data_IF_126161000562
#
_entry.id   IF_126161000562
#
_cell.length_a   1.000
_cell.length_b   1.000
_cell.length_c   1.000
_cell.angle_alpha   90.00
_cell.angle_beta   90.00
_cell.angle_gamma   90.00
#
_symmetry.space_group_name_H-M   'P 1'
#
loop_
_entity.id
_entity.type
_entity.pdbx_description
1 polymer ?
#
# COMPACT_ATOMS: atom_id res chain seq x y z
N UNK A 1 19.05 -1.17 -17.40
CA UNK A 1 18.59 -2.18 -16.13
C UNK A 1 17.68 -1.27 -15.41
N UNK A 2 16.52 -2.29 -15.24
CA UNK A 2 15.63 -1.67 -14.93
C UNK A 2 15.28 -1.37 -13.44
N UNK A 3 15.29 -0.28 -12.54
CA UNK A 3 15.24 -0.08 -11.09
C UNK A 3 14.22 -0.85 -10.38
N UNK A 4 14.15 -1.66 -9.35
CA UNK A 4 12.60 -2.01 -9.17
C UNK A 4 12.44 -0.44 -8.07
N UNK A 5 11.20 -0.41 -7.58
CA UNK A 5 10.64 0.42 -6.81
C UNK A 5 10.77 0.10 -5.50
N UNK A 6 11.26 -1.00 -4.98
CA UNK A 6 11.71 -0.92 -3.61
C UNK A 6 13.11 -0.29 -3.58
N UNK A 7 14.13 -1.09 -4.55
CA UNK A 7 15.50 -0.38 -4.52
C UNK A 7 15.40 1.59 -4.73
N UNK A 8 14.52 1.80 -5.78
CA UNK A 8 14.33 3.66 -5.91
C UNK A 8 14.23 4.51 -4.77
N UNK A 9 12.87 3.61 -4.10
CA UNK A 9 12.64 4.35 -2.54
C UNK A 9 13.71 3.97 -1.57
N UNK A 10 14.24 2.83 -1.26
CA UNK A 10 15.49 2.52 -0.61
C UNK A 10 16.84 4.02 -0.87
N UNK A 11 16.95 4.23 -2.05
CA UNK A 11 17.77 4.75 -2.51
C UNK A 11 17.79 6.67 -2.91
N UNK A 12 16.41 6.72 -2.51
CA UNK A 12 15.85 7.99 -2.68
C UNK A 12 14.71 8.66 -1.73
N UNK A 13 14.03 7.84 -1.41
CA UNK A 13 13.27 8.83 0.06
C UNK A 13 13.75 8.86 1.40
N UNK A 14 13.77 9.83 2.42
CA UNK A 14 14.45 10.15 3.57
C UNK A 14 13.30 10.17 4.70
N UNK A 15 13.47 9.34 5.70
CA UNK A 15 12.91 9.64 6.67
C UNK A 15 13.57 9.81 8.20
N UNK A 16 12.33 11.06 9.06
CA UNK A 16 13.02 11.58 9.92
C UNK A 16 13.72 10.47 11.05
N UNK A 17 14.42 10.56 11.69
CA UNK A 17 14.93 8.98 12.54
C UNK A 17 15.62 9.44 14.17
N UNK A 18 14.92 10.22 14.72
CA UNK A 18 15.10 10.26 15.76
C UNK A 18 15.71 12.10 16.04
N UNK A 19 15.67 12.41 15.26
CA UNK A 19 16.07 13.97 14.89
C UNK A 19 17.57 13.83 13.85
N UNK A 20 17.26 12.93 13.55
CA UNK A 20 18.14 12.35 11.98
C UNK A 20 17.78 12.40 11.01
N UNK A 21 18.38 12.97 9.62
CA UNK A 21 17.30 11.96 8.41
C UNK A 21 18.02 11.02 7.94
N UNK A 22 17.42 9.81 7.83
CA UNK A 22 17.89 8.66 7.47
C UNK A 22 17.40 8.27 6.14
N UNK A 23 18.19 7.23 5.40
CA UNK A 23 17.71 6.55 4.08
C UNK A 23 16.49 5.89 4.27
N UNK A 24 14.90 5.70 3.81
CA UNK A 24 13.77 4.55 3.89
C UNK A 24 14.82 3.22 3.95
N UNK A 25 14.82 2.23 4.88
CA UNK A 25 15.08 1.07 4.90
C UNK A 25 13.98 -0.11 4.59
N UNK A 26 14.08 -1.31 4.12
CA UNK A 26 13.36 -2.31 4.36
C UNK A 26 13.56 -3.26 5.37
N UNK A 27 14.53 -2.75 6.34
CA UNK A 27 15.08 -3.59 7.76
C UNK A 27 14.12 -3.53 8.73
N UNK A 28 13.19 -4.26 8.97
CA UNK A 28 12.19 -4.84 9.86
C UNK A 28 10.67 -4.52 9.10
N UNK A 29 11.19 -4.69 7.96
CA UNK A 29 9.75 -4.04 7.14
C UNK A 29 9.53 -5.08 5.66
N UNK A 30 10.44 -6.01 5.70
CA UNK A 30 10.57 -6.97 4.67
C UNK A 30 8.79 -7.45 4.39
N UNK A 31 8.21 -7.61 5.25
CA UNK A 31 6.79 -8.16 4.55
C UNK A 31 6.20 -6.72 3.33
N UNK A 32 7.16 -5.94 3.22
CA UNK A 32 6.56 -5.08 2.52
C UNK A 32 7.32 -5.33 1.19
N UNK A 33 8.34 -5.66 0.69
CA UNK A 33 9.26 -5.47 -0.27
C UNK A 33 8.41 -6.16 -1.41
N UNK A 34 7.02 -7.20 -1.66
CA UNK A 34 6.77 -7.89 -2.54
C UNK A 34 5.59 -6.45 -2.86
N UNK A 35 5.17 -6.03 -1.76
CA UNK A 35 4.13 -5.23 -2.27
C UNK A 35 4.35 -3.79 -3.42
N UNK A 36 5.73 -3.58 -2.82
CA UNK A 36 6.63 -2.59 -3.32
C UNK A 36 7.04 -2.56 -4.84
N UNK A 37 7.42 -4.33 -5.22
CA UNK A 37 7.68 -4.64 -6.71
C UNK A 37 6.83 -5.34 -7.07
N UNK A 38 5.65 -5.47 -6.96
CA UNK A 38 4.74 -6.43 -7.75
C UNK A 38 4.29 -5.74 -8.75
N UNK A 39 4.26 -6.66 -10.14
CA UNK A 39 4.00 -5.82 -11.40
C UNK A 39 2.46 -6.55 -11.49
N UNK A 40 1.41 -6.35 -10.01
CA UNK A 40 0.22 -7.14 -10.14
C UNK A 40 -0.57 -5.74 -10.36
N UNK A 41 -1.66 -5.42 -11.12
CA UNK A 41 -2.33 -4.50 -11.34
C UNK A 41 -3.35 -4.19 -9.90
N UNK A 42 -3.61 -4.81 -9.26
CA UNK A 42 -4.55 -4.76 -8.26
C UNK A 42 -4.02 -5.13 -6.47
N UNK A 43 -3.99 -4.38 -6.17
CA UNK A 43 -2.91 -4.28 -4.37
C UNK A 43 -4.21 -4.21 -3.89
N UNK A 44 -4.46 -4.56 -2.85
CA UNK A 44 -5.42 -4.30 -1.56
C UNK A 44 -4.36 -4.41 -0.33
N UNK A 45 -3.75 -3.39 0.41
CA UNK A 45 -3.62 -3.25 2.10
C UNK A 45 -4.46 -3.58 3.26
N UNK A 46 -4.92 -4.66 3.57
CA UNK A 46 -6.14 -4.36 5.14
C UNK A 46 -5.10 -4.83 5.81
N UNK A 47 -4.48 -4.13 6.41
CA UNK A 47 -3.08 -3.69 7.69
C UNK A 47 -3.69 -2.93 8.93
N UNK A 48 -3.22 -3.17 10.11
CA UNK A 48 -3.37 -2.85 11.35
C UNK A 48 -2.64 -1.67 11.10
N UNK A 49 -3.40 -0.54 12.40
CA UNK A 49 -2.68 1.06 12.27
C UNK A 49 -1.24 0.88 12.22
N UNK A 50 -0.36 2.05 12.37
CA UNK A 50 0.82 1.73 12.00
C UNK A 50 1.60 1.05 11.50
N UNK A 51 0.87 0.35 10.78
CA UNK A 51 1.75 -0.56 10.03
C UNK A 51 2.44 0.01 8.00
N UNK A 52 2.51 1.36 8.26
CA UNK A 52 3.36 2.17 7.13
C UNK A 52 2.72 1.95 5.49
N UNK A 53 1.24 1.44 5.76
CA UNK A 53 0.28 0.93 4.69
C UNK A 53 0.00 2.46 3.78
N UNK A 54 -0.22 3.46 4.51
CA UNK A 54 -0.30 5.15 3.66
C UNK A 54 1.19 5.68 3.25
N UNK A 55 2.00 5.36 4.02
CA UNK A 55 3.90 5.61 3.65
C UNK A 55 4.02 5.12 2.14
N UNK A 56 3.46 3.17 2.00
CA UNK A 56 3.32 2.23 1.10
C UNK A 56 2.94 3.33 -0.34
N UNK A 57 1.64 3.50 -0.20
CA UNK A 57 1.00 4.22 -1.40
C UNK A 57 1.53 5.51 -1.38
N UNK A 58 2.22 6.23 -0.72
CA UNK A 58 2.82 7.65 -1.09
C UNK A 58 4.01 7.22 -1.52
N UNK A 59 5.34 6.51 -1.26
CA UNK A 59 6.54 5.83 -1.88
C UNK A 59 6.39 5.58 -3.06
N UNK A 60 5.16 4.43 -3.29
CA UNK A 60 4.72 3.93 -4.52
C UNK A 60 4.07 4.84 -5.80
N UNK A 61 3.33 6.22 -5.44
CA UNK A 61 3.11 6.84 -6.27
C UNK A 61 4.06 7.88 -6.12
N UNK A 62 5.15 8.52 -5.69
CA UNK A 62 6.46 9.27 -5.63
C UNK A 62 7.31 8.15 -6.48
N UNK A 63 7.33 7.36 -6.51
CA UNK A 63 8.28 6.37 -7.16
C UNK A 63 8.00 6.12 -8.68
N UNK A 64 6.49 5.86 -8.97
CA UNK A 64 5.81 6.07 -10.29
C UNK A 64 5.82 7.27 -11.36
N UNK A 65 5.90 8.41 -10.11
CA UNK A 65 5.62 9.49 -10.59
C UNK A 65 6.89 10.16 -11.71
N UNK A 66 8.18 9.09 -11.06
CA UNK A 66 9.22 9.54 -11.51
C UNK A 66 9.94 8.79 -12.17
N UNK A 67 9.74 6.94 -11.93
CA UNK A 67 10.16 6.28 -13.16
C UNK A 67 9.32 5.76 -14.43
N UNK A 68 8.71 6.68 -14.13
CA UNK A 68 7.27 6.49 -15.43
C UNK A 68 7.27 8.18 -15.99
N UNK A 69 7.56 8.05 -17.53
CA UNK A 69 6.91 9.72 -17.90
C UNK A 69 5.27 9.37 -18.29
N UNK A 70 4.87 10.88 -18.28
CA UNK A 70 3.73 10.60 -18.59
C UNK A 70 2.68 10.18 -17.78
N UNK A 71 2.85 9.51 -16.81
CA UNK A 71 2.15 8.66 -15.84
C UNK A 71 1.40 9.46 -14.72
N UNK A 72 -0.22 9.35 -14.99
CA UNK A 72 -1.47 9.96 -14.21
C UNK A 72 -1.89 9.30 -12.76
N UNK A 73 -1.65 9.84 -11.46
CA UNK A 73 -1.62 8.86 -10.28
C UNK A 73 -3.09 9.94 -10.00
N UNK A 74 -4.45 9.46 -9.49
CA UNK A 74 -5.06 9.82 -8.77
C UNK A 74 -4.90 8.93 -7.66
N UNK A 75 -5.23 9.97 -6.30
CA UNK A 75 -5.48 9.92 -4.92
C UNK A 75 -6.81 10.46 -4.45
N UNK A 76 -7.55 8.69 -4.04
CA UNK A 76 -8.51 9.57 -3.32
C UNK A 76 -8.92 8.89 -1.73
N UNK A 77 -9.33 9.75 -0.58
CA UNK A 77 -9.50 9.43 0.22
C UNK A 77 -11.04 10.01 1.06
N UNK A 78 -11.56 9.50 2.64
CA UNK A 78 -12.86 9.85 2.88
C UNK A 78 -12.73 11.06 2.77
N UNK A 79 -12.51 12.02 3.21
CA UNK A 79 -12.85 13.23 3.81
C UNK A 79 -11.21 14.37 3.14
N UNK A 80 -11.88 15.62 2.88
CA UNK A 80 -10.75 16.84 2.49
C UNK A 80 -9.42 16.83 3.49
N UNK A 81 -10.19 16.60 5.11
CA UNK A 81 -9.03 16.80 5.84
C UNK A 81 -7.65 15.51 5.81
N UNK A 82 -8.28 13.95 5.72
CA UNK A 82 -7.28 13.34 5.12
C UNK A 82 -6.60 13.71 3.82
N UNK A 83 -7.39 13.69 2.83
CA UNK A 83 -6.80 13.97 1.75
C UNK A 83 -5.37 15.37 2.15
N UNK A 84 -5.62 16.54 2.65
CA UNK A 84 -4.52 17.02 2.93
C UNK A 84 -3.20 16.75 3.95
N UNK A 85 -3.74 16.13 4.81
CA UNK A 85 -2.98 14.83 5.66
C UNK A 85 -2.24 14.38 5.00
N UNK A 86 -2.79 13.35 3.92
CA UNK A 86 -2.05 12.19 2.99
C UNK A 86 -1.38 13.16 1.89
N UNK A 87 -1.44 14.15 1.45
CA UNK A 87 -0.71 15.20 0.51
C UNK A 87 0.47 15.87 1.35
N UNK A 88 0.37 16.21 2.82
CA UNK A 88 1.48 16.99 3.59
C UNK A 88 2.55 15.78 4.12
N UNK A 89 2.13 14.74 4.47
CA UNK A 89 2.59 13.50 5.28
C UNK A 89 3.09 13.06 4.38
N UNK A 90 2.55 12.60 3.66
CA UNK A 90 3.08 11.45 2.35
C UNK A 90 3.56 11.52 1.10
N UNK A 91 3.36 12.91 0.36
CA UNK A 91 3.90 13.40 -0.85
C UNK A 91 4.75 14.32 -0.55
N UNK A 92 4.56 15.74 0.05
CA UNK A 92 5.07 16.97 0.15
C UNK A 92 6.24 16.67 1.45
N UNK A 93 6.17 15.71 2.12
CA UNK A 93 7.39 15.44 3.24
C UNK A 93 8.35 14.67 3.13
N UNK A 94 8.35 13.53 1.79
CA UNK A 94 9.30 13.16 1.22
C UNK A 94 9.88 13.40 0.38
N UNK A 95 9.74 14.72 -0.11
CA UNK A 95 9.51 15.52 -1.53
C UNK A 95 10.21 16.34 -0.83
N UNK A 96 10.83 17.00 0.07
CA UNK A 96 11.39 18.14 1.06
C UNK A 96 12.58 17.72 1.91
N UNK A 97 12.08 16.46 2.26
CA UNK A 97 13.39 15.39 2.85
C UNK A 97 14.52 14.87 1.92
N UNK A 98 14.35 14.78 0.51
CA UNK A 98 15.32 14.52 0.11
C UNK A 98 15.00 15.17 -1.63
N UNK A 99 16.77 15.70 -1.32
CA UNK A 99 17.20 16.65 -3.10
C UNK A 99 16.70 16.01 -4.14
N UNK A 100 16.98 14.59 -4.14
CA UNK A 100 17.37 13.84 -5.75
C UNK A 100 15.49 13.61 -5.91
N UNK A 101 14.59 13.47 -5.00
CA UNK A 101 13.06 13.61 -5.14
C UNK A 101 12.50 15.03 -5.55
N UNK A 102 12.99 15.71 -4.71
CA UNK A 102 12.39 17.07 -5.14
C UNK A 102 12.77 17.70 -6.33
N UNK A 103 14.32 17.11 -7.42
CA UNK A 103 14.70 17.73 -8.26
C UNK A 103 13.98 17.49 -9.92
N UNK A 104 12.95 16.47 -9.33
CA UNK A 104 11.91 15.82 -10.28
C UNK A 104 10.28 16.76 -10.06
N UNK A 105 10.42 17.78 -9.20
CA UNK A 105 9.36 18.23 -9.17
C UNK A 105 8.74 19.73 -9.51
N UNK A 106 7.84 19.77 -10.34
CA UNK A 106 7.88 21.25 -10.80
C UNK A 106 7.09 22.05 -10.22
N UNK A 107 8.09 22.90 -9.55
CA UNK A 107 7.54 23.64 -8.36
C UNK A 107 6.49 24.48 -8.41
N UNK A 108 6.12 25.39 -10.13
CA UNK A 108 5.32 25.65 -10.32
C UNK A 108 3.60 24.89 -10.43
N UNK A 109 3.85 24.01 -10.00
CA UNK A 109 2.37 23.12 -10.16
C UNK A 109 2.07 22.31 -8.89
N UNK A 110 3.01 22.39 -7.67
CA UNK A 110 3.30 22.03 -6.56
C UNK A 110 2.15 23.02 -5.60
N UNK A 111 1.23 22.16 -4.90
CA UNK A 111 0.34 22.27 -4.35
C UNK A 111 -0.38 21.39 -3.58
N UNK A 112 -1.23 21.35 -2.47
CA UNK A 112 -1.95 20.31 -1.83
C UNK A 112 -2.64 19.35 -2.53
N UNK A 113 -3.37 19.74 -3.43
CA UNK A 113 -4.05 18.88 -4.75
C UNK A 113 -3.87 18.27 -5.54
N UNK A 114 -2.64 18.84 -6.36
CA UNK A 114 -1.88 18.68 -7.29
C UNK A 114 -0.43 18.59 -7.34
N UNK A 115 0.33 18.04 -7.88
CA UNK A 115 2.02 17.83 -7.85
C UNK A 115 1.88 17.50 -9.48
N UNK A 116 3.03 18.20 -10.06
CA UNK A 116 3.54 17.91 -11.36
C UNK A 116 5.07 17.38 -11.15
N UNK A 117 5.57 16.42 -11.98
CA UNK A 117 6.67 16.49 -12.33
C UNK A 117 7.72 16.67 -13.46
N UNK A 118 8.56 16.41 -13.67
CA UNK A 118 9.56 17.18 -15.03
C UNK A 118 9.58 15.96 -15.60
N UNK A 119 9.30 14.61 -15.41
CA UNK A 119 8.73 13.43 -16.50
C UNK A 119 7.36 13.51 -16.93
N UNK A 120 6.86 14.70 -16.69
CA UNK A 120 5.49 15.34 -17.44
C UNK A 120 4.24 14.22 -16.78
N UNK A 121 4.83 13.71 -15.66
CA UNK A 121 4.24 12.90 -14.44
C UNK A 121 3.25 13.90 -13.08
N UNK A 122 1.99 13.25 -13.47
CA UNK A 122 1.39 13.89 -12.15
C UNK A 122 0.40 13.49 -11.11
N UNK A 123 -0.08 14.14 -9.72
CA UNK A 123 -0.16 13.53 -8.91
C UNK A 123 -1.64 14.56 -8.53
N UNK A 124 -3.14 14.16 -8.46
CA UNK A 124 -3.95 14.33 -8.53
C UNK A 124 -4.31 13.89 -7.04
N UNK A 125 -4.99 14.70 -5.90
CA UNK A 125 -5.41 14.18 -5.14
C UNK A 125 -7.12 15.02 -4.52
N UNK A 126 -7.89 13.60 -4.58
CA UNK A 126 -9.68 14.47 -4.34
C UNK A 126 -9.66 13.42 -2.95
N UNK A 127 -11.06 13.71 -2.78
CA UNK A 127 -11.83 13.60 -1.87
C UNK A 127 -13.15 12.76 -2.24
N UNK A 128 -13.59 11.52 -1.43
CA UNK A 128 -15.06 11.21 -2.05
C UNK A 128 -15.52 10.68 -0.84
N UNK A 129 -16.65 10.98 -0.14
CA UNK A 129 -17.42 10.31 0.87
C UNK A 129 -18.45 9.61 0.47
N UNK A 130 -19.64 10.52 0.51
CA UNK A 130 -20.88 9.90 -0.40
C UNK A 130 -20.86 9.47 -2.07
N UNK A 131 -20.46 10.19 -2.87
CA UNK A 131 -20.64 10.71 -4.02
C UNK A 131 -18.92 11.32 -4.24
N UNK A 132 -18.96 10.47 -5.55
CA UNK A 132 -17.95 10.18 -6.68
C UNK A 132 -17.63 11.71 -7.95
N UNK A 133 -18.58 12.38 -7.39
CA UNK A 133 -18.35 13.47 -8.19
C UNK A 133 -17.11 14.47 -8.68
N UNK A 134 -16.54 14.67 -7.01
CA UNK A 134 -15.22 15.26 -7.13
C UNK A 134 -13.81 14.63 -7.95
N UNK A 135 -14.12 13.22 -7.89
CA UNK A 135 -13.51 12.16 -8.71
C UNK A 135 -13.67 11.72 -10.49
N UNK A 136 -14.85 12.25 -10.55
CA UNK A 136 -14.74 11.77 -11.75
C UNK A 136 -14.29 12.70 -12.88
N UNK A 137 -14.65 12.23 -13.90
CA UNK A 137 -13.88 12.71 -15.47
C UNK A 137 -12.30 13.07 -15.07
N UNK A 138 -11.28 12.46 -14.16
CA UNK A 138 -10.09 12.54 -14.02
C UNK A 138 -9.40 11.23 -14.50
N UNK A 139 -8.76 11.69 -16.04
CA UNK A 139 -8.16 10.34 -16.29
C UNK A 139 -6.74 10.16 -15.60
N UNK A 140 -6.83 8.63 -15.45
CA UNK A 140 -5.21 8.08 -14.62
C UNK A 140 -4.87 7.13 -15.27
N UNK A 141 -3.92 6.86 -15.01
CA UNK A 141 -2.83 5.45 -14.94
C UNK A 141 -3.07 4.61 -13.71
N UNK A 142 -2.86 4.94 -12.57
CA UNK A 142 -3.10 4.58 -11.47
C UNK A 142 -3.91 5.28 -10.56
N UNK A 143 -4.78 4.40 -9.65
CA UNK A 143 -6.00 4.68 -8.54
C UNK A 143 -4.94 4.37 -7.17
N UNK A 144 -4.87 5.40 -6.65
CA UNK A 144 -4.58 5.03 -5.09
C UNK A 144 -5.62 5.46 -4.01
N UNK A 145 -6.70 4.66 -3.61
CA UNK A 145 -7.11 4.72 -2.42
C UNK A 145 -7.16 4.26 -0.93
N UNK A 146 -6.89 5.19 -0.24
CA UNK A 146 -6.41 5.13 1.32
C UNK A 146 -7.49 5.41 2.11
N UNK A 147 -7.69 4.30 3.18
CA UNK A 147 -8.67 4.49 4.35
C UNK A 147 -9.99 4.45 3.69
N UNK A 148 -9.92 3.15 2.47
CA UNK A 148 -11.03 2.78 1.95
C UNK A 148 -12.28 2.33 3.10
N UNK A 149 -12.05 1.55 4.20
CA UNK A 149 -13.19 0.95 5.06
C UNK A 149 -14.25 2.39 5.50
N UNK A 150 -13.92 3.76 4.82
CA UNK A 150 -14.47 4.96 5.25
C UNK A 150 -15.21 5.67 3.90
N UNK A 151 -14.84 4.55 3.07
CA UNK A 151 -15.33 5.19 1.51
C UNK A 151 -17.09 4.09 1.57
N UNK A 152 -17.93 4.39 0.99
CA UNK A 152 -19.26 3.89 0.00
C UNK A 152 -18.45 2.63 -0.76
N UNK A 153 -19.15 1.87 -0.55
CA UNK A 153 -18.90 0.57 -1.06
C UNK A 153 -19.12 0.74 -3.30
N UNK A 154 -20.54 1.75 -2.48
CA UNK A 154 -20.88 1.82 -4.79
C UNK A 154 -19.91 3.27 -5.56
N UNK A 155 -19.62 4.20 -4.42
CA UNK A 155 -18.61 4.87 -4.92
C UNK A 155 -17.53 4.85 -5.52
N UNK A 156 -16.87 3.54 -5.21
CA UNK A 156 -15.42 2.94 -5.46
C UNK A 156 -15.87 2.55 -7.16
N UNK A 157 -16.73 1.80 -7.74
CA UNK A 157 -16.53 1.62 -9.20
C UNK A 157 -16.41 2.61 -10.12
N UNK A 158 -17.56 4.17 -9.62
CA UNK A 158 -17.54 4.92 -10.52
C UNK A 158 -16.70 6.00 -10.10
N UNK A 159 -15.12 5.85 -9.28
CA UNK A 159 -13.64 6.31 -9.68
C UNK A 159 -12.86 5.07 -10.40
N UNK A 160 -12.90 4.06 -9.87
CA UNK A 160 -12.58 3.22 -11.37
C UNK A 160 -12.52 3.44 -12.46
N UNK A 161 -13.74 3.89 -12.78
CA UNK A 161 -13.89 4.54 -14.63
C UNK A 161 -12.67 5.47 -15.02
N UNK A 162 -11.94 6.03 -13.94
CA UNK A 162 -10.58 7.06 -14.46
C UNK A 162 -9.49 6.24 -15.13
N UNK A 163 -9.76 4.96 -15.15
CA UNK A 163 -8.68 3.92 -15.47
C UNK A 163 -8.97 3.00 -17.07
N UNK A 164 -10.27 3.89 -17.35
CA UNK A 164 -10.88 3.15 -18.36
C UNK A 164 -9.58 3.18 -19.67
N UNK A 165 -9.42 3.94 -19.95
CA UNK A 165 -8.55 4.81 -20.99
C UNK A 165 -6.51 4.29 -20.71
N UNK A 166 -6.30 4.06 -19.50
CA UNK A 166 -4.95 3.78 -19.29
C UNK A 166 -4.64 2.46 -19.71
N UNK A 167 -3.14 2.05 -20.60
CA UNK A 167 -2.90 0.73 -20.16
C UNK A 167 -2.02 0.18 -19.62
N UNK A 168 -2.26 0.66 -18.03
CA UNK A 168 -1.54 0.22 -17.27
C UNK A 168 -2.71 -0.29 -15.97
N UNK A 169 -3.94 0.90 -15.87
CA UNK A 169 -5.02 0.29 -15.01
C UNK A 169 -4.56 -0.08 -13.43
N UNK A 170 -3.74 0.20 -12.83
CA UNK A 170 -2.97 0.41 -11.54
C UNK A 170 -4.29 0.86 -10.38
N UNK A 171 -4.47 -0.31 -9.60
CA UNK A 171 -5.62 0.02 -8.72
C UNK A 171 -4.56 -0.54 -7.28
N UNK A 172 -4.32 0.60 -6.18
CA UNK A 172 -3.62 0.52 -4.96
C UNK A 172 -4.75 0.78 -3.79
N UNK A 173 -5.13 -0.10 -3.08
CA UNK A 173 -6.18 -0.07 -1.74
C UNK A 173 -5.67 0.29 -0.62
N UNK A 174 -5.64 1.16 0.26
CA UNK A 174 -5.36 0.42 1.68
C UNK A 174 -6.05 0.85 2.65
N UNK A 175 -6.21 0.25 3.98
CA UNK A 175 -7.11 0.29 4.94
C UNK A 175 -7.22 -0.26 6.24
N UNK A 176 -7.88 0.18 6.91
CA UNK A 176 -7.95 -0.43 8.51
C UNK A 176 -8.92 -1.27 8.67
N UNK A 177 -8.67 -2.80 9.35
CA UNK A 177 -9.97 -2.81 9.60
C UNK A 177 -10.38 -2.69 10.93
N UNK A 178 -12.35 -2.29 11.01
CA UNK A 178 -12.78 -2.03 11.70
C UNK A 178 -14.23 -2.86 11.34
N UNK A 179 -14.57 -2.78 11.21
CA UNK A 179 -15.58 -3.91 10.95
C UNK A 179 -15.90 -4.91 9.94
N UNK A 180 -17.01 -6.13 9.99
CA UNK A 180 -17.18 -7.01 8.75
C UNK A 180 -18.27 -6.47 7.58
N UNK A 181 -18.71 -5.33 7.93
CA UNK A 181 -19.73 -4.74 7.24
C UNK A 181 -19.29 -3.19 6.49
N UNK A 182 -17.82 -3.18 6.27
CA UNK A 182 -17.49 -2.56 5.52
C UNK A 182 -16.94 -2.30 4.11
N UNK A 183 -16.52 -1.07 3.11
CA UNK A 183 -16.26 -1.70 2.26
C UNK A 183 -14.58 -2.33 2.03
N UNK A 184 -13.85 -2.41 2.84
CA UNK A 184 -12.15 -2.62 3.16
C UNK A 184 -12.80 -4.49 3.69
N UNK A 185 -14.16 -4.43 4.40
CA UNK A 185 -14.21 -6.50 4.75
C UNK A 185 -14.75 -6.57 2.84
N UNK A 186 -15.54 -5.70 2.89
CA UNK A 186 -15.99 -6.53 1.33
C UNK A 186 -15.29 -6.85 0.03
N UNK A 187 -14.31 -6.10 0.10
CA UNK A 187 -13.10 -6.55 -1.10
C UNK A 187 -12.32 -7.79 -0.57
N UNK A 188 -11.91 -7.36 0.29
CA UNK A 188 -10.66 -8.51 1.33
C UNK A 188 -11.78 -9.65 0.64
N UNK A 189 -12.94 -9.88 1.32
CA UNK A 189 -13.27 -11.46 1.13
C UNK A 189 -13.93 -11.42 0.18
N UNK A 190 -14.24 -10.66 -0.94
CA UNK A 190 -14.94 -10.88 -2.07
C UNK A 190 -13.74 -10.82 -3.38
N UNK A 191 -13.12 -10.10 -3.36
CA UNK A 191 -12.22 -9.85 -4.54
C UNK A 191 -10.64 -10.12 -4.15
N UNK A 192 -10.20 -10.15 -2.94
CA UNK A 192 -8.66 -10.34 -2.64
C UNK A 192 -8.68 -12.11 -2.83
N UNK A 193 -6.45 -12.07 -3.23
CA UNK A 193 -6.11 -13.13 -2.54
C UNK A 193 -6.46 -13.95 -1.05
N UNK A 194 -6.91 -13.04 -0.13
CA UNK A 194 -6.66 -13.07 1.00
C UNK A 194 -5.31 -13.02 1.79
N UNK A 195 -4.19 -12.85 1.21
CA UNK A 195 -2.78 -13.28 1.54
C UNK A 195 -2.43 -12.72 2.69
N UNK A 196 -2.24 -13.53 4.11
CA UNK A 196 -1.31 -13.59 5.20
C UNK A 196 0.35 -13.49 5.43
N UNK A 197 0.34 -12.53 6.05
CA UNK A 197 1.92 -12.64 6.59
C UNK A 197 2.28 -13.68 7.64
N UNK A 198 2.36 -14.99 7.09
CA UNK A 198 2.76 -16.32 7.91
C UNK A 198 4.29 -15.86 8.71
N UNK A 199 4.84 -16.62 9.67
CA UNK A 199 6.14 -16.12 10.55
C UNK A 199 6.03 -17.48 11.43
N UNK A 200 6.90 -18.88 10.89
CA UNK A 200 7.11 -19.92 10.98
C UNK A 200 8.27 -19.82 12.53
N UNK A 201 7.48 -20.28 13.67
CA UNK A 201 8.19 -20.38 14.84
C UNK A 201 9.09 -21.71 14.89
N UNK A 202 10.04 -21.19 15.26
CA UNK A 202 11.38 -21.93 15.55
C UNK A 202 11.88 -22.93 16.71
N UNK A 203 10.53 -22.46 17.83
CA UNK A 203 10.58 -23.58 18.71
C UNK A 203 9.13 -24.65 18.63
N UNK A 204 8.61 -24.23 17.92
CA UNK A 204 7.72 -25.71 17.85
C UNK A 204 7.74 -26.23 16.47
N UNK A 205 7.91 -27.77 16.96
CA UNK A 205 7.93 -28.97 16.14
C UNK A 205 9.14 -29.48 15.88
N UNK A 206 9.56 -30.71 15.73
CA UNK A 206 10.92 -30.93 15.22
C UNK A 206 11.65 -30.61 14.14
N UNK A 207 12.83 -31.35 13.04
CA UNK A 207 13.43 -30.95 12.20
C UNK A 207 12.24 -30.66 10.92
N UNK A 208 11.61 -31.84 10.39
CA UNK A 208 10.51 -31.81 9.60
C UNK A 208 8.87 -30.84 9.91
N UNK A 209 8.89 -30.28 10.92
CA UNK A 209 8.06 -29.51 11.01
C UNK A 209 7.73 -28.24 11.94
N UNK A 210 7.59 -26.92 11.36
CA UNK A 210 6.85 -25.59 12.06
C UNK A 210 5.71 -25.23 12.05
N UNK A 211 4.94 -24.87 13.45
CA UNK A 211 3.89 -24.55 13.18
C UNK A 211 4.20 -22.93 12.71
N UNK A 212 3.44 -22.57 11.85
CA UNK A 212 3.61 -21.31 11.33
C UNK A 212 1.93 -20.62 11.81
N UNK A 213 2.53 -19.27 12.19
CA UNK A 213 1.67 -17.88 12.49
C UNK A 213 1.50 -17.26 12.12
N UNK A 214 -0.24 -17.00 12.03
CA UNK A 214 -0.44 -15.63 11.04
C UNK A 214 -0.86 -14.45 12.46
N UNK A 215 -0.29 -13.73 11.90
CA UNK A 215 -0.14 -12.56 13.17
C UNK A 215 -1.33 -11.81 13.55
N UNK A 216 -1.46 -11.88 14.43
CA UNK A 216 -2.48 -11.29 15.22
C UNK A 216 -2.84 -11.39 16.67
N UNK A 217 -4.04 -10.52 17.27
CA UNK A 217 -3.85 -10.07 18.66
C UNK A 217 -3.27 -11.35 19.61
N UNK A 218 -3.28 -12.21 19.27
CA UNK A 218 -2.80 -13.46 20.21
C UNK A 218 -1.60 -14.05 20.14
N UNK A 219 -0.39 -13.10 19.16
CA UNK A 219 0.49 -13.55 19.08
C UNK A 219 1.42 -11.94 20.00
N UNK A 220 0.40 -11.27 20.58
CA UNK A 220 1.42 -10.09 21.36
C UNK A 220 1.77 -10.88 22.58
N UNK A 221 2.84 -10.58 22.82
CA UNK A 221 3.30 -10.98 24.12
C UNK A 221 3.99 -10.20 24.91
N UNK A 222 4.10 -9.84 26.30
CA UNK A 222 4.71 -8.66 27.14
C UNK A 222 6.17 -7.91 26.75
N UNK A 223 7.14 -9.03 26.16
CA UNK A 223 8.58 -8.45 25.37
C UNK A 223 8.66 -8.90 23.75
N UNK A 224 7.53 -8.63 22.85
CA UNK A 224 6.91 -9.13 21.62
C UNK A 224 6.33 -10.30 20.85
N UNK A 225 6.02 -10.30 20.16
CA UNK A 225 6.03 -11.47 19.39
C UNK A 225 6.26 -12.83 19.89
N UNK A 226 4.97 -13.82 19.85
CA UNK A 226 5.33 -14.72 20.45
C UNK A 226 4.02 -15.93 19.75
N UNK A 227 4.68 -17.09 19.50
CA UNK A 227 4.04 -17.98 19.47
C UNK A 227 2.62 -18.46 19.51
N UNK A 228 1.54 -18.82 18.77
CA UNK A 228 -0.13 -18.66 19.75
C UNK A 228 0.20 -20.65 20.26
N UNK A 229 1.01 -21.42 19.63
CA UNK A 229 1.10 -22.47 20.06
C UNK A 229 2.03 -22.69 21.09
N UNK A 230 3.09 -22.25 21.44
CA UNK A 230 4.22 -22.41 22.70
C UNK A 230 4.56 -21.54 23.53
N UNK A 231 4.07 -20.45 23.10
CA UNK A 231 4.40 -19.47 23.49
C UNK A 231 5.74 -18.58 23.50
N UNK A 232 6.82 -19.06 22.59
CA UNK A 232 8.16 -18.54 22.36
C UNK A 232 7.93 -17.44 21.29
N UNK A 233 9.18 -16.72 21.51
CA UNK A 233 9.17 -15.48 20.81
C UNK A 233 9.10 -15.98 19.75
N UNK A 234 8.41 -14.87 18.43
CA UNK A 234 8.54 -14.85 17.32
C UNK A 234 9.63 -13.87 16.57
N UNK A 235 10.34 -14.30 15.70
CA UNK A 235 11.20 -13.33 14.79
C UNK A 235 10.78 -12.84 14.15
N UNK A 236 9.86 -11.51 13.67
CA UNK A 236 9.23 -11.02 12.73
C UNK A 236 9.84 -10.95 11.22
N UNK A 237 10.89 -11.20 11.29
CA UNK A 237 12.51 -10.77 10.32
C UNK A 237 13.02 -12.65 10.05
N UNK A 238 12.32 -13.00 10.53
CA UNK A 238 12.60 -14.92 10.01
C UNK A 238 12.51 -14.95 8.58
N UNK A 239 13.56 -15.28 8.10
CA UNK A 239 13.45 -14.92 6.75
C UNK A 239 13.10 -16.03 6.20
N UNK A 240 12.20 -17.35 6.80
CA UNK A 240 10.91 -18.03 6.13
C UNK A 240 9.86 -17.79 6.28
N UNK A 241 9.67 -16.40 6.87
CA UNK A 241 8.39 -15.62 6.57
C UNK A 241 7.52 -15.42 5.56
N UNK A 242 7.12 -15.59 5.51
CA UNK A 242 6.10 -15.68 3.37
C UNK A 242 4.73 -14.82 3.62
N UNK A 243 4.32 -14.45 2.24
CA UNK A 243 2.85 -14.33 1.73
C UNK A 243 2.10 -15.05 1.92
N UNK A 244 0.95 -15.90 2.29
CA UNK A 244 0.17 -16.93 2.21
C UNK A 244 -1.10 -16.95 1.95
N UNK A 245 -1.60 -17.36 0.61
CA UNK A 245 -3.35 -17.05 0.24
C UNK A 245 -3.86 -17.77 1.40
N UNK A 246 -5.17 -17.35 1.49
CA UNK A 246 -6.12 -18.45 2.26
C UNK A 246 -6.84 -18.47 1.29
N UNK A 247 -6.87 -18.67 0.03
CA UNK A 247 -7.87 -19.14 -0.85
C UNK A 247 -7.59 -20.37 -1.71
N UNK A 248 -8.61 -21.06 -1.61
CA UNK A 248 -8.26 -22.39 -2.39
C UNK A 248 -7.40 -22.29 -3.87
N UNK A 249 -6.57 -23.47 -4.29
CA UNK A 249 -5.49 -23.24 -5.50
C UNK A 249 -6.91 -22.92 -6.90
N UNK A 250 -8.16 -23.78 -6.71
CA UNK A 250 -9.20 -23.25 -7.45
C UNK A 250 -9.76 -22.05 -7.99
N UNK A 251 -9.72 -21.27 -6.83
CA UNK A 251 -10.50 -20.09 -6.60
C UNK A 251 -9.06 -18.98 -7.20
N UNK A 252 -7.94 -19.24 -6.54
CA UNK A 252 -6.74 -18.69 -7.56
C UNK A 252 -6.61 -18.79 -9.17
N UNK A 253 -6.90 -19.74 -9.35
CA UNK A 253 -7.06 -20.04 -10.74
C UNK A 253 -7.83 -19.47 -11.44
N UNK A 254 -9.00 -19.53 -11.12
CA UNK A 254 -10.57 -19.04 -11.65
C UNK A 254 -11.00 -17.99 -10.60
N UNK A 255 -10.35 -16.90 -10.51
CA UNK A 255 -11.32 -15.89 -9.31
C UNK A 255 -12.88 -15.41 -10.02
N UNK A 256 -13.60 -15.32 -9.33
CA UNK A 256 -15.15 -15.43 -9.86
C UNK A 256 -15.22 -13.87 -10.52
N UNK A 257 -14.22 -12.73 -10.22
CA UNK A 257 -14.75 -11.46 -10.97
C UNK A 257 -14.00 -11.05 -11.35
N UNK A 258 -12.71 -11.57 -12.10
CA UNK A 258 -11.27 -11.13 -12.87
C UNK A 258 -10.39 -11.26 -12.28
N UNK A 259 -9.77 -10.43 -12.42
CA UNK A 259 -8.31 -10.04 -11.84
C UNK A 259 -8.55 -9.80 -10.01
N UNK A 260 -8.02 -10.99 -9.25
CA UNK A 260 -8.41 -10.50 -8.00
C UNK A 260 -7.30 -9.05 -7.17
N UNK A 261 -7.42 -8.82 -6.11
CA UNK A 261 -6.68 -8.39 -5.31
C UNK A 261 -5.33 -8.87 -4.57
#
# INVERSE_FOLDING_TARGET
MELFPSEFTAHTMQLPNRGVLAPFSFVDREYLLPIYDTEHPRVLMMFARQSEKSTTLGNKILTLSVLRHHFNSLVVTPSQQQTEVFSRDKLAAPLDLSERLNAYLDKRYDNVLFKKFITGSAVTLRYAFLHADRARGIPADALFLDEIQDLLTDVIPVIEECLTHSPFQLMHYSGTPKSLDNTLAHYWHKYSTMCEWMIPCDHCGGADYRYWNTIGYRNIGLKGLICVRCGGGLDKMNPSAEWVSQRSENWLRNPPDGIPF
#
